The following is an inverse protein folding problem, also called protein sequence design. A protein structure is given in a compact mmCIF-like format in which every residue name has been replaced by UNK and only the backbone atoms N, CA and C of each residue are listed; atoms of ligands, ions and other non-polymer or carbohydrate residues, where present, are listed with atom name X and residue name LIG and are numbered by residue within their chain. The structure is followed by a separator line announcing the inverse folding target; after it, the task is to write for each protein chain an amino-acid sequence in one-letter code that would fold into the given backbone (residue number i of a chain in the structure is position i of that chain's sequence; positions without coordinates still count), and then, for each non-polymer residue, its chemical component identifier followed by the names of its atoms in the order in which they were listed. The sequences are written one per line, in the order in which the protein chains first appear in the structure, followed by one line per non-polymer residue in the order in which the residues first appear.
data_IF_865575636166
#
_entry.id   IF_865575636166
#
_cell.length_a   1.000
_cell.length_b   1.000
_cell.length_c   1.000
_cell.angle_alpha   90.00
_cell.angle_beta   90.00
_cell.angle_gamma   90.00
#
_symmetry.space_group_name_H-M   'P 1'
#
loop_
_entity.id
_entity.type
_entity.pdbx_description
1 polymer ?
#
# COMPACT_ATOMS: atom_id res chain seq x y z
N UNK A 1 13.72 -5.27 8.07
CA UNK A 1 13.97 -4.42 7.74
C UNK A 1 14.80 -3.59 8.61
N UNK A 2 15.48 -2.77 9.23
CA UNK A 2 16.62 -1.99 10.07
C UNK A 2 15.22 -1.17 10.73
N UNK A 3 15.19 -1.26 12.42
CA UNK A 3 14.57 -0.57 13.40
C UNK A 3 14.98 0.92 13.42
N UNK A 4 16.02 1.39 12.61
CA UNK A 4 15.84 3.40 12.56
C UNK A 4 17.01 3.33 11.64
N UNK A 5 16.62 3.87 10.36
CA UNK A 5 17.43 4.13 9.52
C UNK A 5 18.03 5.49 9.51
N UNK A 6 19.18 5.65 9.16
CA UNK A 6 19.40 7.04 9.06
C UNK A 6 19.56 7.21 7.62
N UNK A 7 19.09 8.52 7.40
CA UNK A 7 19.04 9.36 6.04
C UNK A 7 19.49 9.30 5.00
N UNK A 8 21.19 9.31 5.50
CA UNK A 8 21.98 9.08 4.27
C UNK A 8 21.59 7.87 3.67
N UNK A 9 22.14 6.37 4.79
CA UNK A 9 21.42 4.79 4.16
C UNK A 9 20.40 4.77 3.54
N UNK A 10 19.46 5.74 3.72
CA UNK A 10 17.97 5.37 3.13
C UNK A 10 18.41 5.96 1.59
N UNK A 11 18.42 7.22 1.60
CA UNK A 11 19.00 7.83 0.23
C UNK A 11 20.34 7.08 -0.61
N UNK A 12 20.96 6.40 -0.13
CA UNK A 12 22.27 5.27 -0.52
C UNK A 12 21.13 4.46 -1.01
N UNK A 13 20.20 3.47 -0.59
CA UNK A 13 20.00 2.64 -0.90
C UNK A 13 18.91 2.92 -2.28
N UNK A 14 18.20 4.46 -1.88
CA UNK A 14 17.01 4.91 -3.04
C UNK A 14 17.69 6.02 -3.99
N UNK A 15 19.06 5.79 -3.89
CA UNK A 15 19.74 7.01 -4.84
C UNK A 15 19.36 6.02 -6.47
N UNK A 16 19.44 5.07 -6.66
CA UNK A 16 19.20 4.38 -7.74
C UNK A 16 17.86 4.41 -8.27
N UNK A 17 17.32 4.49 -7.63
CA UNK A 17 15.67 4.64 -8.20
C UNK A 17 15.01 6.58 -8.38
N UNK A 18 16.63 7.86 -8.06
CA UNK A 18 15.84 8.57 -8.61
C UNK A 18 15.92 9.56 -7.39
N UNK A 19 15.50 9.55 -6.14
CA UNK A 19 15.55 10.08 -5.24
C UNK A 19 16.40 10.34 -4.26
N UNK A 20 16.75 11.75 -4.67
CA UNK A 20 17.83 12.41 -3.93
C UNK A 20 17.89 12.31 -2.66
N UNK A 21 18.85 12.80 -1.91
CA UNK A 21 18.30 13.56 -0.03
C UNK A 21 17.81 14.31 0.03
N UNK A 22 17.46 15.09 -0.49
CA UNK A 22 16.63 16.40 -0.17
C UNK A 22 15.00 16.35 -0.60
N UNK A 23 14.79 15.05 -1.87
CA UNK A 23 13.45 14.57 -2.29
C UNK A 23 13.47 13.55 -1.05
N UNK A 24 13.29 12.97 -0.38
CA UNK A 24 13.56 12.18 0.67
C UNK A 24 13.42 13.00 1.74
N UNK A 25 13.98 13.72 2.21
CA UNK A 25 13.40 14.66 3.36
C UNK A 25 11.92 15.38 3.08
N UNK A 26 12.08 16.19 1.87
CA UNK A 26 11.11 16.75 1.59
C UNK A 26 9.70 15.42 1.91
N UNK A 27 9.63 14.29 1.50
CA UNK A 27 8.72 13.21 1.49
C UNK A 27 8.31 13.10 2.97
N UNK A 28 9.58 12.59 3.82
CA UNK A 28 9.25 12.67 4.87
C UNK A 28 8.69 13.52 5.51
N UNK A 29 9.13 14.79 5.39
CA UNK A 29 8.22 15.87 6.50
C UNK A 29 6.96 16.31 5.78
N UNK A 30 6.84 15.99 4.29
CA UNK A 30 5.51 16.26 4.39
C UNK A 30 4.29 15.01 4.58
N UNK A 31 4.71 13.89 4.83
CA UNK A 31 4.01 12.84 5.35
C UNK A 31 3.91 12.19 6.79
N UNK A 32 4.01 14.05 7.77
CA UNK A 32 4.11 13.31 9.14
C UNK A 32 3.25 12.50 9.46
N UNK A 33 2.04 11.84 8.95
CA UNK A 33 1.03 10.92 8.84
C UNK A 33 1.38 9.77 9.31
N UNK A 34 2.65 8.96 8.51
CA UNK A 34 3.04 7.86 8.52
C UNK A 34 5.02 8.09 8.99
N UNK A 35 5.53 9.35 9.08
CA UNK A 35 6.50 9.40 9.31
C UNK A 35 6.95 10.44 10.72
N UNK A 36 7.28 10.12 11.83
CA UNK A 36 7.62 10.42 13.03
C UNK A 36 9.26 11.05 13.49
N UNK A 37 9.56 12.13 13.64
CA UNK A 37 11.23 12.31 13.68
C UNK A 37 11.30 12.15 15.26
N UNK A 38 11.75 11.37 15.65
CA UNK A 38 12.43 10.80 16.78
C UNK A 38 13.96 10.37 17.10
N UNK A 39 14.80 10.97 18.38
CA UNK A 39 16.26 10.90 18.42
C UNK A 39 16.71 11.36 17.41
N UNK A 40 16.64 12.12 16.24
CA UNK A 40 17.40 12.39 15.02
C UNK A 40 17.33 11.00 13.88
N UNK A 41 16.60 10.37 14.06
CA UNK A 41 16.01 9.50 12.97
C UNK A 41 15.01 9.40 12.73
N UNK A 42 14.52 8.86 11.56
CA UNK A 42 12.94 8.79 10.96
C UNK A 42 12.18 7.19 11.51
N UNK A 43 11.39 7.11 11.99
CA UNK A 43 10.66 5.96 12.20
C UNK A 43 9.06 6.55 11.71
N UNK A 44 8.65 4.95 11.55
CA UNK A 44 7.12 5.01 11.20
C UNK A 44 6.30 5.29 12.05
N UNK A 45 5.55 6.28 11.85
CA UNK A 45 4.73 6.86 12.96
C UNK A 45 3.82 5.62 13.77
N UNK A 46 3.55 4.72 13.80
CA UNK A 46 2.77 3.56 14.13
C UNK A 46 3.63 3.33 14.68
N UNK A 47 5.19 3.29 14.92
CA UNK A 47 5.85 2.52 16.47
C UNK A 47 5.63 3.33 17.47
N UNK A 48 5.43 4.75 17.48
CA UNK A 48 5.03 5.57 18.41
C UNK A 48 3.82 5.36 19.11
N UNK A 49 2.65 5.43 18.44
CA UNK A 49 1.18 5.15 18.75
C UNK A 49 1.12 3.93 19.16
N UNK A 50 1.98 2.65 18.79
CA UNK A 50 1.28 1.36 18.76
C UNK A 50 2.57 1.35 20.28
N UNK A 51 3.16 1.53 20.42
CA UNK A 51 3.98 1.55 21.97
C UNK A 51 2.99 0.71 22.96
N UNK A 52 1.99 1.65 23.27
CA UNK A 52 1.40 1.94 24.00
C UNK A 52 -0.05 1.26 24.16
N UNK A 53 -0.54 1.04 22.76
CA UNK A 53 -1.72 0.51 22.78
C UNK A 53 -1.60 -1.11 23.09
N UNK A 54 -3.02 -1.24 23.16
CA UNK A 54 -3.57 -2.65 23.64
C UNK A 54 -3.54 -3.51 21.86
N UNK A 55 -3.07 -4.65 22.35
CA UNK A 55 -2.14 -5.44 21.04
C UNK A 55 -3.27 -5.22 19.66
N UNK A 56 -4.39 -5.69 19.83
CA UNK A 56 -5.20 -5.50 18.72
C UNK A 56 -5.00 -4.39 18.23
N UNK A 57 -4.64 -2.91 18.59
CA UNK A 57 -5.00 -1.76 18.48
C UNK A 57 -3.62 -1.37 17.32
N UNK A 58 -2.21 -2.14 18.40
CA UNK A 58 -1.08 -2.48 17.60
C UNK A 58 -1.15 -2.60 16.38
N UNK A 59 -1.47 -4.22 16.12
CA UNK A 59 -2.12 -4.64 14.54
C UNK A 59 -2.45 -3.35 14.32
N UNK A 60 -3.56 -2.92 13.81
CA UNK A 60 -4.73 -1.96 13.72
C UNK A 60 -3.98 -0.85 12.94
N UNK A 61 -3.16 -0.07 14.23
CA UNK A 61 -2.47 1.12 13.56
C UNK A 61 -1.11 0.53 12.47
N UNK A 62 -0.67 -0.70 13.05
CA UNK A 62 0.39 -0.97 12.07
C UNK A 62 -0.35 -0.82 10.36
N UNK A 63 -1.19 -1.44 10.75
CA UNK A 63 -2.17 -2.30 8.89
C UNK A 63 -2.69 -0.67 8.54
N UNK A 64 -3.14 0.17 9.46
CA UNK A 64 -3.21 1.38 8.69
C UNK A 64 -2.51 2.39 8.24
N UNK A 65 -1.20 2.45 8.76
CA UNK A 65 0.19 3.41 8.66
C UNK A 65 0.62 2.68 7.23
N UNK A 66 0.64 1.42 7.24
CA UNK A 66 1.46 0.94 6.08
C UNK A 66 0.15 1.06 4.87
N UNK A 67 -0.64 0.85 5.01
CA UNK A 67 -1.79 1.15 3.72
C UNK A 67 -2.51 0.55 2.92
N UNK A 68 -2.01 -0.71 3.20
CA UNK A 68 -2.45 -1.82 2.52
C UNK A 68 -2.24 -3.43 3.03
N UNK A 69 -2.70 -4.37 2.21
CA UNK A 69 -2.17 -6.08 2.80
C UNK A 69 -0.80 -5.97 3.24
N UNK A 70 -0.84 -6.68 4.27
CA UNK A 70 0.98 -6.64 4.78
C UNK A 70 0.91 -8.42 4.91
N UNK A 71 2.47 -8.60 4.52
CA UNK A 71 2.82 -9.98 4.55
C UNK A 71 2.94 -10.20 6.39
N UNK A 72 2.42 -11.76 6.75
CA UNK A 72 2.11 -11.70 8.07
C UNK A 72 3.79 -11.89 8.88
N UNK A 73 4.94 -12.26 7.83
CA UNK A 73 6.30 -11.92 8.62
C UNK A 73 6.48 -10.73 8.65
N UNK A 74 6.40 -9.53 7.90
CA UNK A 74 6.39 -8.50 7.42
C UNK A 74 5.45 -7.62 8.81
N UNK A 75 4.58 -8.27 9.29
CA UNK A 75 3.52 -7.66 10.61
C UNK A 75 4.45 -8.24 11.99
N UNK A 76 4.89 -9.53 11.93
CA UNK A 76 5.77 -9.81 13.21
C UNK A 76 6.91 -9.13 13.89
N UNK A 77 7.41 -8.90 12.17
CA UNK A 77 8.82 -7.94 11.97
C UNK A 77 8.34 -6.39 13.17
N UNK A 78 7.61 -6.10 12.29
CA UNK A 78 7.15 -4.56 12.96
C UNK A 78 6.66 -4.67 14.48
N UNK A 79 5.69 -5.88 14.92
CA UNK A 79 5.67 -5.75 16.19
C UNK A 79 6.40 -6.00 16.85
N UNK A 80 7.77 -7.04 16.81
CA UNK A 80 8.71 -7.12 17.09
C UNK A 80 9.70 -5.99 17.68
N UNK A 81 9.70 -5.08 17.16
CA UNK A 81 10.00 -3.44 17.48
C UNK A 81 9.54 -2.43 17.99
N UNK A 82 7.99 -2.56 18.54
CA UNK A 82 7.53 -1.86 18.81
C UNK A 82 7.23 -2.64 20.37
N UNK A 83 7.42 -3.95 21.29
CA UNK A 83 7.45 -4.51 21.88
C UNK A 83 8.55 -5.53 21.72
N UNK A 84 9.66 -5.14 22.04
CA UNK A 84 11.01 -6.18 22.19
C UNK A 84 10.65 -6.76 23.66
N UNK A 85 10.03 -7.21 24.29
CA UNK A 85 9.62 -7.80 25.87
C UNK A 85 8.68 -9.24 25.50
N UNK A 86 7.80 -8.77 24.66
CA UNK A 86 6.34 -9.93 24.34
C UNK A 86 7.40 -10.90 23.68
N UNK A 87 8.03 -12.39 24.15
CA UNK A 87 8.97 -13.09 23.65
C UNK A 87 8.20 -14.00 22.75
N UNK A 88 7.15 -13.75 22.02
CA UNK A 88 6.33 -14.65 21.06
C UNK A 88 5.43 -13.87 19.67
N UNK A 89 5.90 -13.25 19.33
CA UNK A 89 5.80 -13.04 17.76
C UNK A 89 5.91 -13.36 16.47
N UNK A 90 5.66 -14.73 16.98
CA UNK A 90 5.90 -16.13 15.81
C UNK A 90 4.53 -15.54 14.89
N UNK A 91 4.66 -15.88 13.23
CA UNK A 91 3.75 -15.89 12.68
C UNK A 91 2.28 -16.51 13.15
N UNK A 92 2.89 -18.00 13.02
CA UNK A 92 1.17 -18.77 13.83
C UNK A 92 0.92 -18.09 15.01
N UNK A 93 1.41 -17.31 16.03
CA UNK A 93 0.19 -16.92 16.87
C UNK A 93 -0.41 -15.82 16.40
N UNK A 94 0.12 -14.80 15.67
CA UNK A 94 -0.53 -13.61 15.14
C UNK A 94 -1.77 -14.13 14.31
N UNK A 95 -1.61 -15.33 13.80
CA UNK A 95 -2.43 -16.32 12.69
C UNK A 95 -3.37 -16.44 13.30
N UNK A 96 -3.67 -17.32 14.32
CA UNK A 96 -4.88 -17.59 15.30
C UNK A 96 -5.43 -16.22 15.95
N UNK A 97 -4.77 -15.04 16.44
CA UNK A 97 -5.18 -13.62 16.71
C UNK A 97 -5.79 -13.21 16.07
N UNK A 98 -5.29 -13.22 14.41
CA UNK A 98 -5.95 -12.62 13.29
C UNK A 98 -7.75 -13.27 12.99
N UNK A 99 -7.28 -14.85 12.99
CA UNK A 99 -8.61 -15.31 12.56
C UNK A 99 -9.32 -15.44 13.58
N UNK A 100 -9.44 -15.63 14.55
CA UNK A 100 -10.20 -15.14 15.75
C UNK A 100 -10.64 -13.76 15.74
N UNK A 101 -10.60 -12.40 14.93
CA UNK A 101 -11.16 -11.32 15.10
C UNK A 101 -11.81 -10.79 14.07
N UNK A 102 -12.58 -10.26 13.69
CA UNK A 102 -13.97 -9.41 13.06
C UNK A 102 -12.87 -8.58 12.12
N UNK A 103 -11.81 -8.08 13.05
CA UNK A 103 -11.23 -6.77 12.19
C UNK A 103 -10.27 -6.65 11.10
N UNK A 104 -10.03 -8.02 11.01
CA UNK A 104 -8.61 -8.22 9.89
C UNK A 104 -9.47 -9.65 9.18
N UNK A 105 -8.41 -9.31 8.46
CA UNK A 105 -9.02 -10.72 7.05
C UNK A 105 -7.87 -11.13 6.83
N UNK A 106 -7.15 -12.64 6.43
CA UNK A 106 -6.43 -12.98 6.64
C UNK A 106 -6.39 -13.93 5.37
N UNK A 107 -5.66 -13.57 4.27
CA UNK A 107 -5.63 -13.87 2.52
C UNK A 107 -4.90 -15.31 2.65
N UNK A 108 -5.25 -15.77 1.85
CA UNK A 108 -4.66 -17.29 0.89
C UNK A 108 -3.05 -17.05 0.70
N UNK A 109 -2.60 -15.57 0.46
CA UNK A 109 -1.30 -15.17 0.19
C UNK A 109 -0.64 -15.28 1.36
N UNK A 110 -0.39 -15.23 2.76
CA UNK A 110 -0.36 -15.28 3.77
C UNK A 110 -0.43 -13.71 4.40
N UNK A 111 -0.82 -12.78 3.79
CA UNK A 111 -1.17 -11.24 4.30
C UNK A 111 -2.48 -10.72 4.99
N UNK A 112 -2.06 -10.41 5.38
CA UNK A 112 -2.96 -9.46 6.99
C UNK A 112 -3.71 -8.32 5.96
N UNK A 113 -5.13 -7.64 6.34
CA UNK A 113 -4.87 -6.60 5.94
C UNK A 113 -6.43 -6.42 7.08
N UNK A 114 -6.89 -4.78 6.97
CA UNK A 114 -8.36 -4.67 7.56
C UNK A 114 -9.55 -4.91 6.97
N UNK A 115 -9.88 -5.60 8.13
CA UNK A 115 -11.87 -6.33 7.09
C UNK A 115 -12.70 -4.74 6.99
N UNK A 116 -12.22 -3.53 7.19
CA UNK A 116 -12.77 -2.31 6.75
C UNK A 116 -12.66 -2.12 5.22
N UNK A 117 -11.46 -2.82 5.16
CA UNK A 117 -11.05 -2.39 3.32
C UNK A 117 -12.32 -2.76 2.59
N UNK A 118 -12.40 -4.40 2.92
CA UNK A 118 -13.77 -4.91 2.08
C UNK A 118 -14.84 -5.19 2.16
N UNK A 119 -15.60 -5.33 1.47
CA UNK A 119 -17.28 -5.09 1.88
C UNK A 119 -17.65 -6.30 2.59
N UNK A 120 -18.05 -6.01 3.42
CA UNK A 120 -18.42 -7.15 4.55
C UNK A 120 -20.29 -7.09 4.65
N UNK A 121 -20.90 -8.28 4.47
CA UNK A 121 -22.36 -8.23 4.42
C UNK A 121 -22.44 -9.69 4.75
N UNK A 122 -23.14 -9.89 5.96
CA UNK A 122 -23.80 -11.20 6.00
C UNK A 122 -24.71 -11.62 6.32
N UNK A 123 -25.59 -10.65 6.57
CA UNK A 123 -27.33 -10.88 7.08
C UNK A 123 -27.74 -9.77 6.63
N UNK A 124 -27.28 -8.86 6.51
CA UNK A 124 -27.82 -7.64 6.74
C UNK A 124 -29.38 -6.78 5.44
N UNK A 125 -30.15 -5.90 5.68
CA UNK A 125 -30.54 -5.22 4.56
C UNK A 125 -29.47 -4.61 3.84
N UNK A 126 -30.46 -4.22 2.74
CA UNK A 126 -29.30 -3.33 1.47
C UNK A 126 -28.70 -2.14 1.98
N UNK A 127 -29.33 -1.54 2.23
CA UNK A 127 -29.10 -0.28 3.30
C UNK A 127 -28.42 -0.23 4.34
N UNK A 128 -28.72 -1.48 5.31
CA UNK A 128 -27.60 -1.29 6.30
C UNK A 128 -26.37 -1.83 5.80
N UNK A 129 -25.93 -2.86 4.95
CA UNK A 129 -24.78 -3.67 4.16
C UNK A 129 -24.17 -2.39 3.87
N UNK A 130 -24.60 -1.01 2.89
CA UNK A 130 -24.39 -0.26 2.32
C UNK A 130 -23.62 1.27 3.27
N UNK A 131 -24.71 1.02 4.87
CA UNK A 131 -24.57 2.25 5.58
C UNK A 131 -23.10 1.41 6.14
N UNK A 132 -23.30 0.13 6.79
CA UNK A 132 -21.72 -0.51 7.77
C UNK A 132 -20.46 -0.45 6.97
N UNK A 133 -20.03 -0.48 5.66
CA UNK A 133 -19.45 -0.21 4.60
C UNK A 133 -19.07 1.00 4.13
N UNK A 134 -20.04 1.70 4.31
CA UNK A 134 -19.88 3.53 4.50
C UNK A 134 -19.67 3.53 2.90
N UNK A 135 -20.69 2.90 1.90
CA UNK A 135 -20.92 2.79 0.63
C UNK A 135 -22.00 3.83 -0.18
N UNK A 136 -22.01 4.34 -0.82
CA UNK A 136 -23.20 5.16 -1.51
C UNK A 136 -23.85 4.37 -2.70
N UNK A 137 -24.98 4.29 -2.87
CA UNK A 137 -26.13 3.49 -3.42
C UNK A 137 -25.40 3.29 -5.12
N UNK A 138 -25.55 4.74 -5.01
CA UNK A 138 -25.31 5.08 -6.64
C UNK A 138 -23.85 5.22 -7.23
N UNK A 139 -22.89 5.04 -6.23
CA UNK A 139 -21.91 4.48 -7.20
C UNK A 139 -21.80 3.23 -7.12
N UNK A 140 -22.55 2.11 -6.44
CA UNK A 140 -22.72 1.01 -6.63
C UNK A 140 -23.68 0.62 -7.89
N UNK A 141 -24.79 1.40 -8.18
CA UNK A 141 -25.47 1.30 -9.36
C UNK A 141 -24.28 1.52 -10.54
N UNK A 142 -23.56 2.76 -10.42
CA UNK A 142 -22.55 2.95 -11.63
C UNK A 142 -21.87 1.75 -12.19
N UNK A 143 -21.11 1.42 -11.00
CA UNK A 143 -20.44 0.24 -11.10
C UNK A 143 -21.46 -0.89 -11.63
N UNK A 144 -21.81 -1.01 -11.66
CA UNK A 144 -23.18 -2.53 -11.42
C UNK A 144 -23.14 -2.40 -13.28
N UNK A 145 -22.99 -1.00 -13.67
CA UNK A 145 -23.50 -0.68 -14.97
C UNK A 145 -22.15 -0.98 -16.41
N UNK A 146 -21.00 -0.69 -15.36
CA UNK A 146 -19.80 -1.11 -16.10
C UNK A 146 -18.94 -2.38 -15.90
N UNK A 147 -20.04 -3.04 -15.08
CA UNK A 147 -19.39 -4.85 -14.88
C UNK A 147 -20.59 -5.58 -15.10
N UNK A 148 -21.56 -5.44 -16.00
CA UNK A 148 -22.91 -6.00 -16.19
C UNK A 148 -22.40 -7.55 -17.42
N UNK A 149 -20.96 -7.60 -17.67
CA UNK A 149 -20.89 -8.44 -18.50
C UNK A 149 -20.01 -9.83 -17.76
N UNK A 150 -19.70 -9.30 -16.04
CA UNK A 150 -18.89 -9.82 -15.55
C UNK A 150 -19.50 -11.64 -14.74
N UNK A 151 -18.99 -12.84 -15.13
CA UNK A 151 -19.31 -13.63 -14.35
C UNK A 151 -18.56 -13.44 -13.02
N UNK A 152 -19.62 -13.19 -11.72
CA UNK A 152 -19.32 -13.89 -10.87
C UNK A 152 -19.26 -14.50 -9.79
N UNK A 153 -19.92 -15.80 -10.71
CA UNK A 153 -19.42 -17.05 -10.01
C UNK A 153 -18.36 -17.76 -10.24
N UNK A 154 -17.32 -17.61 -11.99
CA UNK A 154 -16.01 -17.35 -12.01
C UNK A 154 -15.24 -17.02 -10.98
N UNK A 155 -13.61 -18.65 -10.88
CA UNK A 155 -13.10 -18.24 -10.13
C UNK A 155 -12.02 -16.76 -10.46
N UNK A 156 -12.49 -16.27 -11.41
CA UNK A 156 -11.10 -15.18 -12.20
C UNK A 156 -11.82 -13.97 -11.99
N UNK A 157 -13.46 -13.70 -11.31
CA UNK A 157 -14.01 -12.46 -11.59
C UNK A 157 -13.84 -11.17 -10.69
N UNK A 158 -12.66 -11.59 -9.99
CA UNK A 158 -11.97 -9.98 -9.05
C UNK A 158 -10.82 -9.30 -10.23
N UNK A 159 -10.42 -10.09 -10.92
CA UNK A 159 -9.59 -9.69 -12.39
C UNK A 159 -10.19 -9.28 -13.36
N UNK A 160 -11.16 -9.94 -14.23
CA UNK A 160 -12.10 -9.46 -14.47
C UNK A 160 -12.95 -8.13 -14.56
N UNK A 161 -13.27 -7.95 -13.21
CA UNK A 161 -14.06 -6.77 -12.58
C UNK A 161 -13.05 -5.61 -12.53
N UNK A 162 -11.55 -5.97 -12.47
CA UNK A 162 -10.70 -4.88 -12.23
C UNK A 162 -10.15 -4.42 -13.09
N UNK A 163 -10.17 -5.35 -14.39
CA UNK A 163 -9.61 -5.09 -15.79
C UNK A 163 -10.74 -4.03 -16.65
N UNK A 164 -11.84 -4.00 -16.08
CA UNK A 164 -12.93 -3.29 -16.61
C UNK A 164 -13.50 -2.01 -15.97
N UNK A 165 -13.23 -2.11 -14.97
CA UNK A 165 -13.66 -0.60 -13.67
C UNK A 165 -12.92 -0.04 -13.92
N UNK A 166 -11.43 -0.23 -13.41
CA UNK A 166 -10.44 0.23 -12.52
C UNK A 166 -10.15 1.70 -12.73
N UNK A 167 -9.81 2.91 -11.93
CA UNK A 167 -9.77 2.87 -10.72
C UNK A 167 -10.67 2.65 -9.90
N UNK A 168 -11.04 1.86 -9.20
CA UNK A 168 -12.83 1.44 -8.55
C UNK A 168 -12.36 1.31 -7.02
N UNK A 169 -13.21 1.33 -6.04
CA UNK A 169 -12.80 1.33 -4.23
C UNK A 169 -12.91 -0.29 -4.44
N UNK A 170 -12.10 -1.48 -3.58
CA UNK A 170 -12.57 -2.96 -3.78
C UNK A 170 -13.96 -2.83 -2.47
N UNK A 171 -14.70 -1.70 -1.70
CA UNK A 171 -15.59 -1.80 -1.47
C UNK A 171 -16.95 -2.01 -2.33
N UNK A 172 -16.78 -1.40 -3.32
CA UNK A 172 -17.95 -0.90 -4.53
C UNK A 172 -18.05 -2.25 -5.39
N UNK A 173 -16.43 -2.91 -5.54
CA UNK A 173 -16.56 -4.15 -6.20
C UNK A 173 -16.99 -5.10 -5.50
N UNK A 174 -16.73 -4.79 -4.06
CA UNK A 174 -17.50 -6.30 -3.28
C UNK A 174 -19.07 -6.05 -3.09
N UNK A 175 -19.59 -4.56 -3.08
CA UNK A 175 -20.88 -5.03 -3.03
C UNK A 175 -21.61 -5.13 -4.26
N UNK A 176 -21.02 -5.11 -5.53
CA UNK A 176 -21.47 -5.55 -6.81
C UNK A 176 -21.82 -6.72 -7.03
N UNK A 177 -20.44 -7.70 -6.47
CA UNK A 177 -20.00 -8.97 -6.27
C UNK A 177 -21.88 -9.36 -5.52
N UNK A 178 -21.26 -8.72 -4.49
CA UNK A 178 -22.83 -9.22 -3.24
C UNK A 178 -24.36 -9.44 -3.54
N UNK A 179 -24.11 -7.92 -4.89
CA UNK A 179 -25.74 -7.96 -5.09
C UNK A 179 -26.00 -9.07 -5.78
N UNK A 180 -25.07 -10.00 -6.85
CA UNK A 180 -25.34 -10.42 -8.00
C UNK A 180 -25.49 -11.50 -7.19
N UNK A 181 -24.62 -12.46 -6.27
CA UNK A 181 -24.28 -13.74 -6.07
C UNK A 181 -25.26 -14.15 -4.75
N UNK A 182 -26.03 -12.48 -4.04
CA UNK A 182 -26.89 -13.40 -3.03
C UNK A 182 -28.14 -12.74 -3.45
N UNK A 183 -29.33 -13.50 -3.39
CA UNK A 183 -30.21 -12.94 -3.49
C UNK A 183 -30.32 -12.19 -2.30
N UNK A 184 -31.49 -11.17 -2.73
CA UNK A 184 -32.06 -10.27 -1.37
C UNK A 184 -33.39 -11.48 -0.22
N UNK A 185 -33.43 -12.25 -0.58
CA UNK A 185 -33.97 -13.63 -0.13
C UNK A 185 -33.36 -13.71 1.42
N UNK A 186 -34.04 -13.80 2.90
CA UNK A 186 -33.37 -13.85 3.93
C UNK A 186 -33.16 -15.83 3.89
N UNK A 187 -33.36 -16.37 3.55
CA UNK A 187 -33.48 -18.16 3.32
C UNK A 187 -32.94 -18.57 2.01
N UNK A 188 -32.20 -17.54 1.15
CA UNK A 188 -31.10 -17.92 0.59
C UNK A 188 -29.90 -18.10 0.97
N UNK A 189 -29.47 -19.65 0.28
CA UNK A 189 -27.74 -20.06 0.81
C UNK A 189 -27.07 -18.19 0.43
N UNK A 190 -25.83 -17.57 0.94
CA UNK A 190 -25.08 -17.00 0.67
C UNK A 190 -24.02 -17.63 -0.09
N UNK A 191 -24.05 -16.76 -0.96
CA UNK A 191 -22.76 -17.47 -2.03
C UNK A 191 -21.59 -16.56 -2.19
N UNK A 192 -21.96 -15.21 -1.58
CA UNK A 192 -21.05 -14.38 -1.53
C UNK A 192 -19.88 -14.61 0.16
N UNK A 193 -18.47 -14.18 0.05
CA UNK A 193 -17.47 -14.62 1.01
C UNK A 193 -16.42 -12.99 0.80
N UNK A 194 -16.80 -12.23 1.62
CA UNK A 194 -15.70 -11.19 1.92
C UNK A 194 -14.14 -11.23 1.67
N UNK A 195 -14.13 -12.34 2.26
CA UNK A 195 -12.39 -12.81 2.59
C UNK A 195 -11.78 -13.23 1.44
N UNK A 196 -12.45 -14.21 0.96
CA UNK A 196 -12.11 -15.16 -0.71
C UNK A 196 -11.93 -14.59 -1.45
N UNK A 197 -13.46 -13.36 -1.56
CA UNK A 197 -13.01 -12.14 -2.95
C UNK A 197 -11.85 -11.24 -2.41
N UNK A 198 -11.82 -10.77 -0.92
CA UNK A 198 -10.44 -9.79 -1.08
C UNK A 198 -9.27 -10.66 -1.47
N UNK A 199 -9.09 -11.68 -1.04
CA UNK A 199 -8.53 -12.45 -1.09
C UNK A 199 -7.51 -12.61 -3.07
N UNK A 200 -8.94 -12.81 -3.61
CA UNK A 200 -8.40 -12.89 -4.98
C UNK A 200 -7.99 -11.22 -5.67
N UNK A 201 -8.69 -10.26 -5.15
CA UNK A 201 -8.58 -9.15 -5.22
C UNK A 201 -7.11 -8.76 -5.90
N UNK A 202 -6.38 -8.74 -3.94
CA UNK A 202 -5.14 -8.40 -3.97
C UNK A 202 -4.05 -9.73 -4.87
N UNK A 203 -4.58 -11.02 -4.68
CA UNK A 203 -3.88 -11.72 -5.50
C UNK A 203 -3.63 -11.18 -7.16
N UNK A 204 -4.78 -10.76 -7.23
CA UNK A 204 -4.86 -10.43 -9.12
C UNK A 204 -3.04 -9.51 -9.42
N UNK A 205 -2.67 -9.82 -10.78
CA UNK A 205 -1.69 -8.96 -10.86
C UNK A 205 -1.44 -7.86 -11.17
N UNK A 206 -0.33 -6.93 -10.97
CA UNK A 206 -0.98 -5.37 -10.96
C UNK A 206 -2.30 -5.12 -9.75
N UNK A 207 -2.62 -5.27 -9.20
CA UNK A 207 -3.62 -4.26 -8.16
C UNK A 207 -2.29 -3.78 -7.42
N UNK A 208 -2.44 -2.52 -6.93
CA UNK A 208 -1.80 -1.51 -5.85
C UNK A 208 -3.10 -0.97 -5.02
N UNK A 209 -3.26 -1.86 -3.60
CA UNK A 209 -4.30 -1.01 -2.94
C UNK A 209 -3.67 0.59 -2.30
N UNK A 210 -4.59 1.19 -2.33
CA UNK A 210 -4.10 2.50 -1.53
C UNK A 210 -4.37 2.31 -0.58
N UNK A 211 -4.33 3.56 0.73
CA UNK A 211 -4.84 3.55 1.66
C UNK A 211 -6.35 3.79 2.23
N UNK A 212 -7.36 4.27 1.17
CA UNK A 212 -8.33 4.23 1.18
C UNK A 212 -9.18 3.09 0.65
N UNK A 213 -8.25 1.59 0.54
CA UNK A 213 -9.25 0.36 -0.09
C UNK A 213 -9.25 0.62 -1.73
N UNK A 214 -8.88 1.93 -2.48
CA UNK A 214 -8.60 2.41 -3.68
C UNK A 214 -7.68 1.34 -4.60
N UNK A 215 -8.79 0.08 -5.31
CA UNK A 215 -8.07 -0.57 -5.94
C UNK A 215 -7.70 -0.07 -7.58
N UNK A 216 -6.62 0.02 -7.28
CA UNK A 216 -5.60 0.67 -9.08
C UNK A 216 -5.07 -0.48 -9.83
N UNK A 217 -5.12 -0.74 -10.68
CA UNK A 217 -4.24 -1.39 -11.38
C UNK A 217 -2.76 -0.64 -12.56
N UNK A 218 -1.81 -1.32 -11.71
CA UNK A 218 -0.63 -0.98 -12.61
C UNK A 218 -0.49 -1.37 -13.56
N UNK A 219 -0.37 -0.25 -14.53
CA UNK A 219 -0.05 -0.46 -16.36
C UNK A 219 0.92 -0.78 -16.77
N UNK A 220 1.75 -0.99 -15.62
CA UNK A 220 3.29 -1.26 -15.74
C UNK A 220 4.35 -2.45 -15.99
N UNK A 221 3.21 -3.53 -15.86
CA UNK A 221 4.08 -5.06 -16.80
C UNK A 221 3.89 -5.14 -18.16
N UNK A 222 4.42 -3.83 -18.78
CA UNK A 222 4.83 -4.52 -20.23
C UNK A 222 6.60 -3.93 -19.63
N UNK A 223 6.88 -5.25 -20.13
CA UNK A 223 7.89 -5.69 -20.21
C UNK A 223 8.33 -5.42 -21.61
N UNK A 224 9.03 -3.82 -21.97
CA UNK A 224 8.74 -3.41 -22.93
C UNK A 224 10.51 -2.50 -22.43
N UNK A 225 11.20 -3.21 -23.41
CA UNK A 225 12.56 -2.56 -23.87
C UNK A 225 12.49 -1.15 -23.77
N UNK A 226 13.35 -0.80 -23.05
CA UNK A 226 13.72 0.50 -22.23
C UNK A 226 13.99 1.38 -23.77
N UNK A 227 12.88 2.10 -23.89
CA UNK A 227 13.27 3.05 -25.29
C UNK A 227 14.87 4.08 -25.28
N UNK A 228 15.22 3.15 -25.99
CA UNK A 228 16.73 4.64 -25.82
C UNK A 228 16.28 5.97 -26.37
N UNK A 229 15.98 6.31 -25.63
CA UNK A 229 15.85 8.26 -25.61
C UNK A 229 17.33 8.74 -25.97
N UNK A 230 17.26 8.84 -27.93
CA UNK A 230 17.76 9.70 -28.51
C UNK A 230 18.38 10.47 -27.31
N UNK A 231 19.45 10.93 -27.00
CA UNK A 231 20.26 12.64 -26.56
C UNK A 231 19.75 13.49 -27.34
N UNK A 232 19.19 14.21 -27.20
CA UNK A 232 19.02 15.41 -27.80
C UNK A 232 20.22 16.24 -28.08
N UNK A 233 20.84 15.79 -29.47
CA UNK A 233 21.90 16.92 -29.55
C UNK A 233 21.47 18.29 -30.16
N UNK A 234 22.22 18.88 -29.37
CA UNK A 234 22.39 20.78 -28.94
C UNK A 234 22.46 20.92 -28.06
N UNK A 235 24.22 20.75 -28.19
CA UNK A 235 25.04 21.91 -27.59
C UNK A 235 25.47 23.42 -27.96
N UNK A 236 24.86 24.00 -27.11
CA UNK A 236 24.97 25.44 -27.41
C UNK A 236 27.02 25.68 -27.52
N UNK A 237 27.60 25.46 -28.33
CA UNK A 237 28.82 26.01 -28.59
C UNK A 237 28.47 27.86 -28.52
N UNK A 238 29.58 28.00 -26.82
CA UNK A 238 29.89 29.36 -26.85
C UNK A 238 30.79 28.80 -25.27
N UNK A 239 32.07 28.88 -24.93
CA UNK A 239 33.08 29.37 -23.96
C UNK A 239 34.32 29.22 -24.69
N UNK A 240 34.26 30.30 -24.80
CA UNK A 240 35.55 31.12 -25.13
C UNK A 240 36.79 30.70 -24.18
N UNK A 241 37.78 30.47 -25.07
CA UNK A 241 39.36 30.34 -24.05
C UNK A 241 39.88 31.63 -23.62
N UNK A 242 39.57 32.30 -22.92
CA UNK A 242 39.68 32.95 -21.89
C UNK A 242 40.20 32.56 -20.26
N UNK A 243 40.01 31.84 -19.77
CA UNK A 243 39.85 31.75 -18.34
C UNK A 243 40.39 30.51 -17.62
N UNK A 244 41.59 30.07 -18.58
CA UNK A 244 42.67 29.03 -17.75
C UNK A 244 44.46 29.69 -17.71
N UNK A 245 44.07 31.11 -17.26
CA UNK A 245 45.49 31.75 -17.33
C UNK A 245 45.44 32.86 -15.51
N UNK A 246 44.91 31.89 -14.54
CA UNK A 246 44.86 32.76 -13.61
C UNK A 246 44.71 31.69 -12.74
N UNK A 247 45.64 30.88 -11.73
CA UNK A 247 45.53 29.77 -10.98
C UNK A 247 47.22 29.17 -11.30
N UNK A 248 48.32 29.57 -11.81
CA UNK A 248 49.71 29.42 -11.38
C UNK A 248 50.36 30.52 -10.99
N UNK A 249 50.07 31.36 -10.16
CA UNK A 249 51.15 32.56 -9.50
C UNK A 249 50.86 32.80 -8.14
N UNK A 250 50.56 31.38 -7.28
CA UNK A 250 50.47 31.27 -5.60
C UNK A 250 51.12 30.61 -5.13
N UNK A 251 51.97 29.89 -5.76
CA UNK A 251 53.15 29.45 -4.82
C UNK A 251 54.60 29.55 -5.13
N UNK A 252 54.76 30.70 -4.45
CA UNK A 252 56.29 30.85 -4.38
C UNK A 252 56.43 32.39 -3.59
N UNK A 253 56.29 32.29 -2.36
CA UNK A 253 57.05 32.61 -1.37
C UNK A 253 56.67 32.44 0.48
N UNK A 254 57.11 31.33 0.60
CA UNK A 254 57.89 31.39 2.40
C UNK A 254 58.62 30.49 2.18
N UNK A 255 60.08 30.96 2.37
CA UNK A 255 60.76 30.63 2.43
C UNK A 255 62.66 31.65 2.40
N UNK A 256 62.80 32.24 3.68
CA UNK A 256 63.55 32.86 4.83
C UNK A 256 62.92 33.83 5.75
#
# INVERSE_FOLDING_TARGET
MEGAVRLGELAEKLGPHGLGLDALKSLLATNSERFAYHDRKWIPTSRIESAEAPFVRAIQVTLERFGGPMPIESLAQELSWIRPESQDWSPERLIRIIKGSALFLYTDDDQVALAEWAFQASGETLERAYALNQVDAKDVEAAAKKLSGVDWRAKDCAVQALKAAAPMSAKILGAVAWLSLNPQDPKAHRLYDAREFFSRLIAAPGSSMGATASCTRNRTSRVGSVPRRRWPRSWPRRFSSKTLRRLKSRRRTLRR
#
